data_IF_462261405755
#
_entry.id   IF_462261405755
#
_cell.length_a   1.000
_cell.length_b   1.000
_cell.length_c   1.000
_cell.angle_alpha   90.00
_cell.angle_beta   90.00
_cell.angle_gamma   90.00
#
_symmetry.space_group_name_H-M   'P 1'
#
loop_
_entity.id
_entity.type
_entity.pdbx_description
1 polymer ?
#
# COMPACT_ATOMS: atom_id res chain seq x y z
N UNK A 1 -10.58 -23.71 -4.88
CA UNK A 1 -9.81 -23.05 -5.84
C UNK A 1 -9.46 -21.81 -6.45
N UNK A 2 -8.13 -21.77 -6.13
CA UNK A 2 -7.09 -20.32 -5.85
C UNK A 2 -6.93 -19.73 -7.21
N UNK A 3 -6.55 -18.90 -7.78
CA UNK A 3 -5.71 -17.89 -8.17
C UNK A 3 -5.94 -16.52 -8.49
N UNK A 4 -4.42 -16.00 -7.72
CA UNK A 4 -3.98 -14.41 -8.15
C UNK A 4 -4.54 -13.30 -8.75
N UNK A 5 -4.10 -12.10 -8.44
CA UNK A 5 -3.51 -11.05 -8.76
C UNK A 5 -3.08 -10.05 -7.50
N UNK A 6 -1.50 -10.07 -7.54
CA UNK A 6 -0.76 -9.17 -7.04
C UNK A 6 0.02 -8.34 -7.68
N UNK A 7 0.28 -7.26 -7.85
CA UNK A 7 1.33 -6.51 -8.45
C UNK A 7 1.26 -4.65 -8.45
N UNK A 8 1.76 -4.50 -7.81
CA UNK A 8 2.46 -3.14 -7.67
C UNK A 8 3.65 -3.33 -6.61
N UNK A 9 4.63 -2.46 -7.47
CA UNK A 9 5.81 -2.64 -7.21
C UNK A 9 6.59 -1.40 -7.05
N UNK A 10 6.47 -0.59 -5.74
CA UNK A 10 7.13 0.65 -5.23
C UNK A 10 9.01 0.97 -5.03
N UNK A 11 9.63 1.09 -5.70
CA UNK A 11 11.11 1.38 -5.87
C UNK A 11 11.44 2.46 -5.67
N UNK A 12 11.88 3.51 -4.77
CA UNK A 12 12.51 4.48 -4.70
C UNK A 12 13.97 4.14 -3.99
N UNK A 13 14.95 4.10 -4.73
CA UNK A 13 16.06 5.25 -3.78
C UNK A 13 16.99 5.59 -5.40
N UNK A 14 17.65 6.96 -4.47
CA UNK A 14 19.20 7.34 -4.72
C UNK A 14 19.86 7.41 -5.96
N UNK A 15 20.62 8.22 -6.06
CA UNK A 15 22.12 9.15 -6.09
C UNK A 15 23.30 8.01 -5.97
N UNK A 16 23.62 7.92 -7.39
CA UNK A 16 25.44 7.92 -6.84
C UNK A 16 26.07 8.68 -7.80
N UNK A 17 27.15 9.83 -7.18
CA UNK A 17 28.36 10.29 -8.41
C UNK A 17 29.28 9.46 -8.62
N UNK A 18 29.64 9.97 -9.91
CA UNK A 18 31.36 9.65 -10.32
C UNK A 18 31.28 10.56 -11.70
N UNK A 19 32.43 11.26 -11.94
CA UNK A 19 32.90 12.08 -12.39
C UNK A 19 34.04 10.81 -13.62
N UNK A 20 34.53 12.42 -14.50
CA UNK A 20 35.63 12.30 -15.54
C UNK A 20 35.79 10.90 -16.36
N UNK A 21 35.40 10.88 -17.85
CA UNK A 21 37.35 12.22 -18.50
C UNK A 21 36.84 11.59 -19.77
N UNK A 22 36.60 12.68 -21.03
CA UNK A 22 37.41 13.02 -21.96
C UNK A 22 37.93 12.25 -23.16
N UNK A 23 37.21 12.55 -24.60
CA UNK A 23 38.29 12.60 -25.48
C UNK A 23 37.41 12.97 -26.85
N UNK A 24 37.06 13.82 -27.44
CA UNK A 24 37.98 13.92 -28.82
C UNK A 24 37.62 13.20 -30.15
N UNK A 25 36.52 14.18 -30.69
CA UNK A 25 37.17 14.95 -32.17
C UNK A 25 37.76 13.36 -33.68
N UNK A 26 36.72 13.22 -34.51
CA UNK A 26 37.22 12.95 -35.67
C UNK A 26 36.24 13.49 -37.04
N UNK A 27 36.53 14.33 -37.74
CA UNK A 27 35.36 14.63 -38.95
C UNK A 27 35.14 13.79 -40.01
N UNK A 28 34.32 14.28 -40.87
CA UNK A 28 33.86 14.36 -42.32
C UNK A 28 32.20 13.86 -42.94
N UNK A 29 31.78 15.13 -42.80
CA UNK A 29 30.64 15.33 -44.48
C UNK A 29 29.96 14.26 -44.95
N UNK A 30 29.25 14.37 -44.92
CA UNK A 30 28.08 14.56 -46.39
C UNK A 30 26.83 14.07 -46.42
N UNK A 31 25.72 14.89 -46.15
CA UNK A 31 24.57 14.93 -46.77
C UNK A 31 23.17 13.87 -47.02
N UNK A 32 22.27 14.36 -46.26
CA UNK A 32 20.70 14.32 -46.83
C UNK A 32 19.80 12.96 -46.84
N UNK A 33 18.71 12.66 -46.53
CA UNK A 33 17.80 12.62 -46.78
C UNK A 33 16.37 11.57 -45.52
N UNK A 34 15.50 12.30 -44.91
CA UNK A 34 14.41 11.93 -44.70
C UNK A 34 14.06 10.08 -45.10
N UNK A 35 13.47 10.09 -43.59
CA UNK A 35 12.06 8.91 -43.56
C UNK A 35 12.24 7.43 -42.91
N UNK A 36 11.88 7.53 -41.59
CA UNK A 36 12.40 6.39 -40.43
C UNK A 36 10.73 5.40 -40.73
N UNK A 37 10.95 4.29 -41.18
CA UNK A 37 10.74 2.96 -40.76
C UNK A 37 9.20 2.54 -40.62
N UNK A 38 8.87 1.37 -41.16
CA UNK A 38 7.74 0.61 -41.05
C UNK A 38 8.41 -0.93 -40.93
N UNK A 39 8.37 -1.30 -39.27
CA UNK A 39 8.78 -3.47 -38.74
C UNK A 39 8.44 -3.15 -37.24
N UNK A 40 7.37 -3.73 -36.84
CA UNK A 40 7.14 -5.65 -36.57
C UNK A 40 7.24 -6.02 -34.86
N UNK A 41 6.93 -6.65 -34.57
CA UNK A 41 6.62 -7.06 -33.51
C UNK A 41 7.59 -7.77 -32.66
N UNK A 42 7.68 -7.41 -31.35
CA UNK A 42 8.16 -8.51 -30.10
C UNK A 42 9.67 -8.83 -30.02
N UNK A 43 10.29 -9.32 -28.88
CA UNK A 43 9.18 -9.41 -27.42
C UNK A 43 9.83 -8.84 -26.10
N UNK A 44 9.59 -9.48 -25.19
CA UNK A 44 9.96 -9.61 -23.73
C UNK A 44 11.38 -9.87 -23.66
N UNK A 45 12.34 -9.67 -22.29
CA UNK A 45 13.21 -10.26 -21.82
C UNK A 45 12.70 -10.16 -20.44
N UNK A 46 12.85 -11.67 -19.98
CA UNK A 46 12.13 -12.44 -18.79
C UNK A 46 14.27 -12.67 -18.40
N UNK A 47 14.58 -12.99 -17.23
CA UNK A 47 15.17 -13.64 -16.03
C UNK A 47 15.47 -12.76 -14.83
N UNK A 48 15.12 -13.37 -14.18
CA UNK A 48 15.23 -13.06 -12.41
C UNK A 48 16.77 -13.44 -11.77
N UNK A 49 17.04 -12.99 -10.79
CA UNK A 49 17.44 -13.85 -9.94
C UNK A 49 16.37 -13.68 -8.86
N UNK A 50 15.72 -14.61 -8.11
CA UNK A 50 15.51 -15.16 -6.83
C UNK A 50 15.58 -14.25 -5.61
N UNK A 51 14.62 -14.68 -4.78
CA UNK A 51 14.54 -14.55 -3.12
C UNK A 51 12.82 -14.56 -3.08
N UNK A 52 11.85 -15.43 -2.41
CA UNK A 52 12.18 -16.65 -1.52
C UNK A 52 12.92 -16.56 -0.19
N UNK A 53 12.78 -14.77 0.37
CA UNK A 53 13.17 -14.66 1.53
C UNK A 53 12.24 -13.35 1.50
N UNK A 54 11.14 -13.19 1.61
CA UNK A 54 10.55 -11.77 3.02
C UNK A 54 9.00 -12.19 2.99
N UNK A 55 8.06 -12.68 2.47
CA UNK A 55 6.49 -12.37 2.84
C UNK A 55 6.90 -13.03 4.33
N UNK A 56 7.45 -14.05 4.76
CA UNK A 56 7.49 -14.67 6.47
C UNK A 56 8.64 -13.69 6.76
N UNK A 57 9.70 -12.93 6.46
CA UNK A 57 10.21 -11.72 7.40
C UNK A 57 9.85 -10.95 7.15
N UNK A 58 8.82 -9.92 6.39
CA UNK A 58 8.32 -9.30 6.82
C UNK A 58 7.16 -9.53 7.55
N UNK A 59 6.59 -10.07 7.64
CA UNK A 59 5.69 -10.95 9.05
C UNK A 59 6.17 -10.97 10.15
N UNK A 60 7.24 -11.69 9.98
CA UNK A 60 7.95 -11.55 11.59
C UNK A 60 8.53 -10.12 12.01
N UNK A 61 8.82 -9.52 11.25
CA UNK A 61 9.23 -7.97 11.20
C UNK A 61 8.20 -7.06 11.86
N UNK A 62 7.11 -7.12 11.09
CA UNK A 62 5.72 -6.79 11.88
C UNK A 62 5.50 -6.83 13.06
N UNK A 63 5.72 -8.67 13.31
CA UNK A 63 5.11 -8.78 14.38
C UNK A 63 5.93 -8.51 15.65
N UNK A 64 6.95 -8.12 15.73
CA UNK A 64 8.20 -7.70 16.82
C UNK A 64 7.92 -6.31 16.37
N UNK A 65 7.67 -5.46 16.33
CA UNK A 65 7.74 -4.12 15.71
C UNK A 65 7.02 -3.33 16.87
N UNK A 66 6.97 -2.92 17.62
CA UNK A 66 6.47 -1.82 18.77
C UNK A 66 5.57 -1.05 17.76
N UNK A 67 3.96 -0.46 18.85
CA UNK A 67 3.33 0.16 18.27
C UNK A 67 3.57 1.84 17.34
N UNK A 68 4.69 2.25 18.28
CA UNK A 68 5.55 3.46 18.09
C UNK A 68 6.40 3.62 17.02
N UNK A 69 6.74 2.22 16.45
CA UNK A 69 7.74 1.72 14.98
C UNK A 69 6.77 1.55 13.99
N UNK A 70 5.41 1.50 14.65
CA UNK A 70 4.43 0.91 13.25
C UNK A 70 3.45 2.57 12.94
N UNK A 71 3.58 3.55 13.84
CA UNK A 71 3.29 4.51 13.55
C UNK A 71 4.39 5.45 13.02
N UNK A 72 5.13 5.75 13.63
CA UNK A 72 6.70 6.60 12.89
C UNK A 72 6.43 6.08 11.33
N UNK A 73 6.48 4.47 10.72
CA UNK A 73 6.86 4.29 9.34
C UNK A 73 5.67 4.68 8.80
N UNK A 74 4.27 4.66 9.11
CA UNK A 74 3.22 5.03 8.36
C UNK A 74 3.34 6.58 8.49
N UNK A 75 3.68 7.61 9.22
CA UNK A 75 3.71 8.61 9.11
C UNK A 75 4.39 9.30 8.00
N UNK A 76 5.81 8.26 7.65
CA UNK A 76 6.82 8.53 6.75
C UNK A 76 6.32 8.14 5.66
N UNK A 77 5.43 7.04 5.38
CA UNK A 77 4.84 6.70 4.17
C UNK A 77 3.78 7.82 3.49
N UNK A 78 2.96 8.45 5.11
CA UNK A 78 2.00 8.90 5.08
C UNK A 78 2.91 10.77 4.17
N UNK A 79 3.79 11.19 4.44
CA UNK A 79 4.92 12.39 3.86
C UNK A 79 4.99 12.02 2.81
N UNK A 80 5.85 11.16 2.55
CA UNK A 80 6.03 10.75 1.08
C UNK A 80 4.77 10.80 0.06
N UNK A 81 3.58 10.38 0.18
CA UNK A 81 2.51 9.84 -0.22
C UNK A 81 2.51 11.39 -0.89
N UNK A 82 1.99 12.31 0.20
CA UNK A 82 1.79 13.92 0.17
C UNK A 82 2.78 14.43 -0.61
N UNK A 83 3.87 14.03 -1.00
CA UNK A 83 4.77 14.92 -1.83
C UNK A 83 4.60 14.22 -3.03
N UNK A 84 4.43 12.62 -3.13
CA UNK A 84 3.68 12.14 -4.67
C UNK A 84 2.52 13.15 -5.32
N UNK A 85 1.63 12.97 -4.08
CA UNK A 85 0.83 13.99 -4.33
C UNK A 85 0.28 15.08 -5.03
N UNK A 86 1.45 15.94 -4.36
CA UNK A 86 1.58 17.58 -4.62
C UNK A 86 2.11 17.88 -6.29
N UNK A 87 3.37 16.97 -6.17
CA UNK A 87 3.64 16.79 -7.73
C UNK A 87 2.76 16.33 -8.53
N UNK A 88 2.01 15.26 -8.98
CA UNK A 88 1.12 14.37 -9.59
C UNK A 88 0.50 14.96 -10.00
N UNK A 89 -0.69 15.95 -8.78
CA UNK A 89 -1.51 17.44 -8.76
C UNK A 89 -0.69 18.41 -9.50
N UNK A 90 0.62 18.73 -9.23
CA UNK A 90 0.81 19.77 -10.50
C UNK A 90 0.86 19.18 -12.29
N UNK A 91 1.07 18.34 -12.20
CA UNK A 91 1.08 17.61 -13.46
C UNK A 91 -0.26 17.30 -13.84
N UNK A 92 -0.76 17.11 -13.77
CA UNK A 92 -2.82 16.89 -13.37
C UNK A 92 -3.29 18.10 -14.14
N UNK A 93 -2.41 19.08 -13.26
CA UNK A 93 -3.15 20.90 -13.57
C UNK A 93 -2.85 21.08 -14.92
N UNK A 94 -1.52 20.85 -15.69
CA UNK A 94 -0.79 20.93 -16.66
C UNK A 94 -1.83 20.08 -17.88
N UNK A 95 -2.29 18.51 -17.58
CA UNK A 95 -2.93 18.16 -18.21
C UNK A 95 -4.09 17.93 -19.03
N UNK A 96 -4.91 18.38 -17.65
CA UNK A 96 -6.22 18.42 -17.60
C UNK A 96 -6.77 20.16 -18.94
N UNK A 97 -5.58 20.89 -19.07
CA UNK A 97 -6.67 21.83 -19.80
C UNK A 97 -6.90 21.35 -21.18
N UNK A 98 -6.12 20.11 -21.78
CA UNK A 98 -6.28 19.56 -23.17
C UNK A 98 -8.17 19.33 -23.04
N UNK A 99 -9.08 19.72 -21.68
CA UNK A 99 -10.10 19.00 -22.00
C UNK A 99 -10.62 20.20 -22.49
N UNK A 100 -11.70 20.29 -23.15
CA UNK A 100 -12.08 21.60 -24.04
C UNK A 100 -13.80 22.22 -23.22
N UNK A 101 -14.08 20.93 -22.72
CA UNK A 101 -15.58 20.93 -21.79
C UNK A 101 -14.95 21.53 -20.40
N UNK A 102 -15.50 22.77 -19.89
CA UNK A 102 -15.04 23.14 -18.68
C UNK A 102 -15.46 22.58 -17.23
N UNK A 103 -16.77 22.18 -17.73
CA UNK A 103 -17.64 21.17 -16.99
C UNK A 103 -16.57 20.07 -16.41
N UNK A 104 -16.11 19.65 -17.43
CA UNK A 104 -15.28 18.11 -17.38
C UNK A 104 -14.54 18.14 -16.90
N UNK A 105 -13.50 19.16 -16.90
CA UNK A 105 -12.37 19.66 -15.73
C UNK A 105 -12.43 20.17 -14.59
N UNK A 106 -13.57 20.82 -14.11
CA UNK A 106 -14.09 20.96 -12.75
C UNK A 106 -14.33 19.68 -12.32
N UNK A 107 -15.08 18.55 -12.78
CA UNK A 107 -15.32 17.30 -12.32
C UNK A 107 -14.24 16.33 -11.65
N UNK A 108 -13.01 16.58 -13.03
CA UNK A 108 -11.91 15.65 -12.78
C UNK A 108 -11.18 16.23 -11.56
N UNK A 109 -10.95 17.38 -11.39
CA UNK A 109 -10.32 18.45 -10.75
C UNK A 109 -10.77 18.23 -8.73
N UNK A 110 -12.06 18.13 -9.06
CA UNK A 110 -13.22 18.18 -7.96
C UNK A 110 -12.75 16.16 -7.29
N UNK A 111 -12.43 15.22 -8.47
CA UNK A 111 -12.30 13.66 -8.24
C UNK A 111 -11.07 13.84 -8.10
N UNK A 112 -10.22 14.41 -7.73
CA UNK A 112 -8.93 13.68 -7.13
C UNK A 112 -8.81 14.08 -6.25
N UNK A 113 -9.24 15.87 -5.50
CA UNK A 113 -9.36 16.33 -4.35
C UNK A 113 -10.05 15.49 -3.77
N UNK A 114 -10.97 14.51 -4.25
CA UNK A 114 -11.75 13.92 -3.46
C UNK A 114 -11.58 12.42 -3.00
N UNK A 115 -10.73 11.81 -3.89
CA UNK A 115 -10.30 10.39 -3.78
C UNK A 115 -8.67 10.48 -2.49
N UNK A 116 -8.16 11.72 -2.72
CA UNK A 116 -7.34 12.11 -1.69
C UNK A 116 -8.08 12.07 -0.67
N UNK A 117 -9.03 13.15 -0.11
CA UNK A 117 -9.60 13.49 0.88
C UNK A 117 -10.03 12.22 1.61
N UNK A 118 -10.61 11.04 0.73
CA UNK A 118 -11.52 10.41 1.16
C UNK A 118 -10.34 8.73 1.74
N UNK A 119 -9.21 9.27 0.61
CA UNK A 119 -8.22 7.37 1.37
C UNK A 119 -7.73 8.31 2.91
N UNK A 120 -7.01 9.45 3.35
CA UNK A 120 -6.25 9.63 3.91
C UNK A 120 -7.61 9.84 5.56
N UNK A 121 -8.98 9.81 4.98
CA UNK A 121 -10.14 9.45 6.02
C UNK A 121 -10.25 8.11 6.60
N UNK A 122 -9.96 7.10 5.80
CA UNK A 122 -10.08 6.00 5.46
C UNK A 122 -8.72 5.59 6.56
N UNK A 123 -7.79 5.71 6.18
CA UNK A 123 -6.18 5.57 6.46
C UNK A 123 -6.37 6.07 8.13
N UNK A 124 -6.73 7.14 8.44
CA UNK A 124 -6.76 7.41 9.94
C UNK A 124 -7.82 6.80 10.69
N UNK A 125 -8.66 6.45 10.14
CA UNK A 125 -9.99 5.81 10.76
C UNK A 125 -9.48 3.79 11.14
N UNK A 126 -8.99 3.65 9.99
CA UNK A 126 -8.08 2.48 10.17
C UNK A 126 -7.07 2.22 10.78
N UNK A 127 -6.23 3.06 10.94
CA UNK A 127 -4.78 3.01 11.77
C UNK A 127 -5.64 3.02 13.62
N UNK A 128 -6.43 4.08 13.72
CA UNK A 128 -7.29 4.22 14.88
C UNK A 128 -7.94 2.98 15.25
N UNK A 129 -8.53 2.06 14.39
CA UNK A 129 -9.20 0.84 14.62
C UNK A 129 -7.63 -0.61 15.26
N UNK A 130 -6.52 -0.31 14.25
CA UNK A 130 -6.01 -1.39 14.40
C UNK A 130 -4.81 -1.06 16.33
N UNK A 131 -4.63 0.07 16.28
CA UNK A 131 -4.16 0.66 17.47
C UNK A 131 -5.21 -0.07 18.53
N UNK A 132 -6.39 0.30 18.61
CA UNK A 132 -7.09 -0.29 19.75
C UNK A 132 -7.19 -1.93 19.32
N UNK A 133 -7.30 -2.46 18.62
CA UNK A 133 -6.91 -3.86 18.40
C UNK A 133 -6.23 -4.40 19.11
N UNK A 134 -4.65 -3.70 19.07
CA UNK A 134 -3.43 -3.74 19.24
C UNK A 134 -3.45 -3.99 20.34
N UNK A 135 -4.06 -2.69 21.56
CA UNK A 135 -3.99 -2.75 22.60
C UNK A 135 -5.06 -3.27 23.97
N UNK A 136 -5.96 -4.08 23.02
CA UNK A 136 -6.89 -4.94 23.49
C UNK A 136 -6.42 -6.04 23.82
N UNK A 137 -5.87 -6.67 22.62
CA UNK A 137 -4.77 -7.74 23.20
C UNK A 137 -3.96 -7.69 23.83
N UNK A 138 -2.95 -6.59 23.85
CA UNK A 138 -1.92 -6.50 24.90
C UNK A 138 -2.71 -6.53 26.42
N UNK A 139 -3.86 -5.94 26.80
CA UNK A 139 -4.99 -6.17 28.26
C UNK A 139 -5.66 -8.07 28.16
N UNK A 140 -5.32 -8.22 27.15
CA UNK A 140 -5.72 -9.69 27.19
C UNK A 140 -4.57 -11.14 27.21
N UNK A 141 -3.35 -10.18 27.02
CA UNK A 141 -2.09 -11.00 27.16
C UNK A 141 -2.24 -11.16 28.87
N UNK A 142 -2.01 -9.64 29.12
CA UNK A 142 -1.74 -9.25 31.20
C UNK A 142 -3.04 -10.26 31.90
N UNK A 143 -4.23 -10.61 31.01
CA UNK A 143 -5.17 -11.27 31.84
C UNK A 143 -4.88 -12.67 31.80
N UNK A 144 -4.38 -13.40 30.29
CA UNK A 144 -3.83 -14.38 30.64
C UNK A 144 -2.68 -15.11 31.08
N UNK A 145 -2.02 -14.18 31.52
CA UNK A 145 -0.58 -13.95 32.14
C UNK A 145 -1.30 -13.97 33.67
N UNK A 146 -2.08 -14.05 34.42
CA UNK A 146 -2.33 -13.84 35.60
C UNK A 146 -3.10 -15.55 35.63
N UNK A 147 -3.81 -16.12 34.94
CA UNK A 147 -3.92 -17.40 34.42
C UNK A 147 -3.27 -18.67 34.55
N UNK A 148 -1.96 -18.21 33.93
CA UNK A 148 -1.32 -18.98 33.76
C UNK A 148 -0.22 -19.03 34.90
N UNK A 149 -0.02 -17.89 35.93
CA UNK A 149 0.15 -18.05 37.09
C UNK A 149 -0.59 -18.66 38.22
N UNK A 150 -1.80 -18.99 38.15
CA UNK A 150 -2.76 -19.70 38.78
C UNK A 150 -2.39 -21.22 38.51
N UNK A 151 -1.76 -21.70 37.48
CA UNK A 151 -1.76 -23.33 37.35
C UNK A 151 -2.73 -23.21 36.09
N UNK A 152 -3.34 -22.32 35.73
CA UNK A 152 -4.45 -22.65 34.37
C UNK A 152 -3.52 -22.97 32.77
N UNK A 153 -4.18 -23.73 32.27
CA UNK A 153 -3.12 -23.92 31.15
C UNK A 153 -4.03 -22.55 29.86
N UNK A 154 -3.00 -21.63 29.33
CA UNK A 154 -3.69 -20.83 28.40
C UNK A 154 -2.85 -21.32 26.82
N UNK A 155 -2.76 -22.25 26.54
CA UNK A 155 -1.81 -22.86 25.15
C UNK A 155 -3.16 -22.39 24.41
N UNK A 156 -4.57 -22.63 24.26
CA UNK A 156 -4.97 -22.24 23.31
C UNK A 156 -5.60 -20.29 23.20
N UNK A 157 -5.78 -20.43 23.76
CA UNK A 157 -5.15 -18.54 23.74
C UNK A 157 -3.90 -17.85 23.37
N UNK A 158 -3.22 -18.63 23.57
CA UNK A 158 -1.87 -18.29 23.07
C UNK A 158 -1.91 -18.51 21.89
N UNK A 159 -2.38 -19.80 20.54
CA UNK A 159 -2.62 -20.09 19.58
C UNK A 159 -3.40 -19.08 19.04
N UNK A 160 -4.84 -18.22 19.83
CA UNK A 160 -5.44 -17.98 18.97
C UNK A 160 -5.15 -16.36 19.22
N UNK A 161 -4.28 -15.79 20.53
CA UNK A 161 -3.68 -14.41 20.13
C UNK A 161 -2.35 -14.54 19.12
N UNK A 162 -1.72 -15.54 18.82
CA UNK A 162 -1.02 -15.35 17.71
C UNK A 162 -1.32 -15.25 16.60
N UNK A 163 -2.98 -15.62 16.10
CA UNK A 163 -3.00 -15.97 14.77
C UNK A 163 -3.69 -14.03 14.78
N UNK A 164 -4.20 -13.72 15.86
CA UNK A 164 -4.72 -12.07 16.10
C UNK A 164 -3.65 -11.47 15.73
N UNK A 165 -2.26 -11.14 16.44
CA UNK A 165 -1.38 -10.88 16.20
C UNK A 165 -0.84 -11.01 14.56
N UNK A 166 -0.80 -11.93 13.54
CA UNK A 166 -0.99 -11.75 12.27
C UNK A 166 -1.70 -11.34 11.59
N UNK A 167 -3.33 -11.55 12.04
CA UNK A 167 -3.76 -10.68 11.32
C UNK A 167 -3.96 -9.18 11.30
N UNK A 168 -3.94 -8.48 12.84
CA UNK A 168 -3.05 -7.32 12.72
C UNK A 168 -1.95 -6.75 11.97
N UNK A 169 -0.79 -7.46 11.74
CA UNK A 169 -0.41 -7.24 11.06
C UNK A 169 0.24 -7.03 9.65
N UNK A 170 -0.92 -8.18 8.98
CA UNK A 170 -1.49 -7.70 7.73
C UNK A 170 -2.11 -6.75 7.47
N UNK A 171 -3.56 -6.30 8.14
CA UNK A 171 -3.82 -5.15 8.28
C UNK A 171 -3.12 -4.23 8.35
N UNK A 172 -2.40 -3.96 8.75
CA UNK A 172 -1.56 -3.11 9.10
C UNK A 172 -0.40 -2.77 7.72
N UNK A 173 -0.35 -4.01 6.88
CA UNK A 173 1.03 -3.60 5.79
C UNK A 173 0.12 -3.15 4.87
N UNK A 174 -1.15 -3.48 4.61
CA UNK A 174 -2.27 -3.11 3.77
C UNK A 174 -3.09 -1.32 3.75
N UNK A 175 -3.13 -1.48 5.16
CA UNK A 175 -2.99 0.18 5.75
C UNK A 175 -2.19 0.80 5.35
N UNK A 176 -0.86 0.50 5.00
CA UNK A 176 0.63 1.69 4.77
C UNK A 176 0.70 1.38 2.97
N UNK A 177 0.21 0.16 2.32
CA UNK A 177 0.36 0.09 1.09
C UNK A 177 -0.84 1.46 0.70
N UNK A 178 -1.91 1.33 1.22
CA UNK A 178 -3.49 2.28 1.03
C UNK A 178 -2.76 3.67 0.92
N UNK A 179 -2.26 3.85 2.51
CA UNK A 179 -1.23 5.29 2.86
C UNK A 179 -0.19 5.81 1.53
N UNK A 180 -0.05 5.00 1.03
CA UNK A 180 1.01 5.15 -0.40
C UNK A 180 0.98 5.57 -1.27
N UNK A 181 -0.67 5.14 -1.62
CA UNK A 181 -1.27 5.26 -2.60
C UNK A 181 -1.63 7.24 -2.85
N UNK A 182 -1.75 7.17 -4.41
CA UNK A 182 -2.29 8.92 -5.15
C UNK A 182 -2.79 8.51 -5.84
N UNK A 183 -4.28 8.84 -6.07
CA UNK A 183 -5.28 8.52 -7.05
C UNK A 183 -5.36 9.83 -8.22
N UNK A 184 -4.76 9.75 -9.02
CA UNK A 184 -4.42 11.07 -10.10
C UNK A 184 -4.43 10.92 -11.68
N UNK A 185 -5.33 11.44 -12.12
CA UNK A 185 -5.47 11.11 -13.53
C UNK A 185 -3.88 11.05 -14.25
N UNK A 186 -3.18 10.78 -15.18
CA UNK A 186 -2.27 10.94 -16.05
C UNK A 186 -2.41 10.34 -17.39
N UNK A 187 -2.85 12.11 -17.97
CA UNK A 187 -3.38 11.44 -19.39
C UNK A 187 -3.27 12.71 -20.46
N UNK A 188 -2.99 12.73 -21.59
CA UNK A 188 -2.10 13.38 -22.26
C UNK A 188 -3.67 14.27 -23.52
N UNK A 189 -4.65 13.00 -23.56
CA UNK A 189 -5.59 12.98 -24.19
C UNK A 189 -7.56 12.74 -23.72
N UNK A 190 -7.59 13.77 -23.78
CA UNK A 190 -9.15 13.47 -23.78
C UNK A 190 -9.97 12.22 -23.57
N UNK A 191 -9.41 11.20 -24.32
CA UNK A 191 -10.10 9.83 -24.71
C UNK A 191 -9.43 9.08 -23.66
N UNK A 192 -8.22 9.14 -23.12
CA UNK A 192 -8.01 8.62 -22.29
C UNK A 192 -7.97 9.08 -20.83
N UNK A 193 -8.02 10.40 -20.58
CA UNK A 193 -9.17 10.70 -19.42
C UNK A 193 -10.76 9.75 -19.29
N UNK A 194 -11.20 9.92 -20.04
CA UNK A 194 -12.69 9.20 -20.52
C UNK A 194 -12.23 7.84 -19.90
N UNK A 195 -11.00 7.11 -20.30
CA UNK A 195 -11.05 5.90 -19.45
C UNK A 195 -10.72 5.50 -18.39
N UNK A 196 -9.99 6.58 -18.05
CA UNK A 196 -9.26 6.26 -16.64
C UNK A 196 -10.23 6.89 -15.30
N UNK A 197 -10.95 8.01 -16.12
CA UNK A 197 -12.48 8.57 -15.18
C UNK A 197 -13.55 7.01 -14.86
N UNK A 198 -12.83 5.66 -15.30
CA UNK A 198 -13.93 4.72 -15.20
C UNK A 198 -12.62 3.89 -14.60
N UNK A 199 -11.97 4.07 -14.95
CA UNK A 199 -10.39 3.07 -13.89
C UNK A 199 -10.42 3.18 -12.58
N UNK A 200 -10.14 4.51 -12.38
CA UNK A 200 -9.21 4.92 -11.35
C UNK A 200 -10.38 4.89 -9.57
N UNK A 201 -11.34 4.98 -9.89
CA UNK A 201 -12.51 5.02 -9.20
C UNK A 201 -12.84 3.50 -8.75
N UNK A 202 -12.77 2.66 -9.69
CA UNK A 202 -13.01 1.24 -9.59
C UNK A 202 -11.63 0.51 -8.62
N UNK A 203 -10.45 0.97 -9.01
CA UNK A 203 -9.21 0.82 -8.43
C UNK A 203 -9.69 1.72 -7.13
N UNK A 204 -9.46 2.57 -6.79
CA UNK A 204 -9.56 3.22 -5.31
C UNK A 204 -11.06 2.37 -4.31
N UNK A 205 -11.81 2.03 -4.93
CA UNK A 205 -12.84 1.26 -4.39
C UNK A 205 -12.29 -0.20 -3.80
N UNK A 206 -11.12 -0.94 -4.97
CA UNK A 206 -10.95 -2.40 -4.94
C UNK A 206 -9.98 -2.15 -3.53
N UNK A 207 -8.82 -1.54 -3.58
CA UNK A 207 -8.01 -1.28 -2.59
C UNK A 207 -8.38 -0.67 -1.31
N UNK A 208 -9.45 0.27 -1.57
CA UNK A 208 -10.46 0.51 0.11
C UNK A 208 -10.92 -0.60 0.67
N UNK A 209 -11.74 -1.66 -0.30
CA UNK A 209 -12.16 -2.68 0.20
C UNK A 209 -11.30 -4.07 0.37
N UNK A 210 -10.31 -4.22 -0.39
CA UNK A 210 -8.95 -4.61 0.05
C UNK A 210 -9.02 -4.25 1.64
N UNK A 211 -7.91 -3.47 1.58
CA UNK A 211 -7.78 -3.16 3.42
C UNK A 211 -8.94 -3.23 4.32
N UNK A 212 -10.47 -2.77 4.10
CA UNK A 212 -11.41 -3.28 5.14
C UNK A 212 -10.96 -4.42 5.24
N UNK A 213 -11.40 -5.54 4.89
CA UNK A 213 -11.49 -6.55 4.42
C UNK A 213 -10.41 -7.33 5.58
N UNK A 214 -9.15 -7.09 5.70
CA UNK A 214 -8.35 -7.58 6.56
C UNK A 214 -8.39 -6.69 7.86
N UNK A 215 -8.98 -5.28 7.99
CA UNK A 215 -9.08 -5.04 8.93
C UNK A 215 -10.42 -5.31 9.89
N UNK A 216 -11.02 -6.28 9.33
CA UNK A 216 -12.22 -7.12 9.82
C UNK A 216 -11.76 -7.63 10.43
N UNK A 217 -11.08 -8.97 9.78
CA UNK A 217 -10.21 -10.10 9.87
C UNK A 217 -9.46 -10.32 10.73
N UNK A 218 -8.77 -8.81 11.20
CA UNK A 218 -7.94 -8.56 12.45
C UNK A 218 -8.85 -8.94 13.75
N UNK A 219 -9.94 -8.04 13.78
CA UNK A 219 -11.05 -7.48 14.72
C UNK A 219 -11.63 -8.97 15.12
N UNK A 220 -12.04 -9.65 14.20
CA UNK A 220 -12.10 -11.52 14.29
C UNK A 220 -11.71 -11.85 14.95
N UNK A 221 -10.46 -12.34 15.00
CA UNK A 221 -9.33 -12.65 15.52
C UNK A 221 -8.62 -11.95 16.71
N UNK A 222 -8.92 -10.99 17.00
CA UNK A 222 -9.32 -10.61 18.64
C UNK A 222 -10.32 -10.74 19.43
N UNK A 223 -11.22 -10.76 18.46
CA UNK A 223 -12.70 -11.26 19.07
C UNK A 223 -12.40 -13.08 19.59
N UNK A 224 -11.80 -13.71 18.85
CA UNK A 224 -11.46 -14.94 18.85
C UNK A 224 -10.41 -15.45 19.92
N UNK A 225 -9.77 -14.83 19.81
CA UNK A 225 -8.80 -14.75 21.07
C UNK A 225 -9.62 -14.21 22.51
N UNK A 226 -10.18 -13.73 22.40
CA UNK A 226 -11.22 -13.03 23.87
C UNK A 226 -11.96 -14.12 24.17
N UNK A 227 -12.50 -14.90 22.94
CA UNK A 227 -13.54 -15.95 22.87
C UNK A 227 -12.78 -17.32 23.96
N UNK A 228 -11.39 -17.24 22.99
CA UNK A 228 -10.95 -18.37 23.87
C UNK A 228 -10.10 -18.05 25.52
N UNK A 229 -9.55 -16.79 26.01
CA UNK A 229 -9.43 -16.43 27.49
C UNK A 229 -10.74 -16.49 28.03
N UNK A 230 -12.38 -16.44 27.90
CA UNK A 230 -13.22 -16.51 28.41
C UNK A 230 -13.80 -17.79 28.28
N UNK A 231 -13.67 -18.70 27.29
CA UNK A 231 -13.47 -20.42 27.94
C UNK A 231 -12.86 -21.08 28.93
N UNK A 232 -11.71 -20.83 28.77
CA UNK A 232 -10.64 -20.88 30.56
C UNK A 232 -11.45 -20.50 31.58
N UNK A 233 -11.95 -19.47 31.92
CA UNK A 233 -12.54 -19.11 33.39
C UNK A 233 -13.99 -20.36 33.37
N UNK A 234 -14.95 -20.08 32.14
CA UNK A 234 -15.77 -21.21 32.28
C UNK A 234 -15.71 -22.88 32.26
N UNK A 235 -14.21 -22.90 32.64
CA UNK A 235 -14.20 -24.17 33.18
C UNK A 235 -13.79 -24.85 34.50
N UNK A 236 -14.14 -23.49 35.01
CA UNK A 236 -13.48 -23.95 36.66
C UNK A 236 -15.00 -23.40 37.03
#
# INVERSE_FOLDING_TARGET
MFKIYLTVFAAVFTLGISAATLKATDTATTTTTEKTTTSEATPKPSASPTTTKTEEAIKERLETMSLEEKAKRLEEIRLEAKKRWELKKADFKENVAVIKVEKRKLVLEKLVEKFNAVNNKWVDHWEGILNKLSQILDKVDARAEKLTSEGIDTSTYKTAAATARAKIAEAVEALEDQAADTYVFDADTETEFGTQVKSIPTLFKADVQATHELVKEAREGVNDAFAALKALKSNE
#
